data_IF_033332149515
#
_entry.id   IF_033332149515
#
_cell.length_a   1.000
_cell.length_b   1.000
_cell.length_c   1.000
_cell.angle_alpha   90.00
_cell.angle_beta   90.00
_cell.angle_gamma   90.00
#
_symmetry.space_group_name_H-M   'P 1'
#
loop_
_entity.id
_entity.type
_entity.pdbx_description
1 polymer ?
#
# COMPACT_ATOMS: atom_id res chain seq x y z
N UNK A 1 -7.69 -14.42 -6.99
CA UNK A 1 -6.10 -14.29 -8.41
C UNK A 1 -5.65 -15.25 -7.62
N UNK A 2 -5.39 -16.94 -8.54
CA UNK A 2 -4.01 -17.53 -7.94
C UNK A 2 -3.30 -17.86 -8.65
N UNK A 3 -1.65 -17.34 -8.67
CA UNK A 3 -0.74 -17.94 -10.12
C UNK A 3 -0.68 -19.70 -9.90
N UNK A 4 -0.56 -19.95 -10.86
CA UNK A 4 0.01 -21.42 -11.47
C UNK A 4 1.48 -21.91 -11.80
N UNK A 5 1.47 -20.78 -12.60
CA UNK A 5 3.18 -21.61 -13.67
C UNK A 5 3.58 -20.12 -14.16
N UNK A 6 4.82 -19.93 -13.26
CA UNK A 6 5.88 -18.60 -13.63
C UNK A 6 7.33 -19.00 -14.41
N UNK A 7 7.33 -19.15 -15.60
CA UNK A 7 8.82 -19.07 -16.82
C UNK A 7 9.52 -17.96 -16.79
N UNK A 8 10.94 -18.07 -17.05
CA UNK A 8 11.76 -16.66 -17.43
C UNK A 8 12.70 -17.55 -18.06
N UNK A 9 12.93 -16.72 -18.93
CA UNK A 9 14.07 -16.97 -19.63
C UNK A 9 15.65 -16.82 -19.21
N UNK A 10 15.55 -15.41 -19.32
CA UNK A 10 16.66 -14.54 -18.71
C UNK A 10 15.89 -13.08 -18.08
N UNK A 11 16.45 -13.05 -16.50
CA UNK A 11 16.58 -12.05 -15.48
C UNK A 11 17.25 -12.10 -14.59
N UNK A 12 18.36 -11.24 -14.62
CA UNK A 12 19.41 -11.22 -13.85
C UNK A 12 20.50 -12.68 -13.63
N UNK A 13 19.81 -13.24 -12.43
CA UNK A 13 20.42 -14.31 -12.05
C UNK A 13 19.45 -15.68 -12.73
N UNK A 14 18.16 -15.21 -12.82
CA UNK A 14 17.20 -16.26 -13.29
C UNK A 14 17.30 -16.85 -14.58
N UNK A 15 17.94 -17.95 -14.88
CA UNK A 15 18.69 -18.26 -16.35
C UNK A 15 17.33 -19.91 -16.72
N UNK A 16 16.55 -19.75 -17.22
CA UNK A 16 15.92 -20.70 -17.94
C UNK A 16 14.66 -21.16 -16.79
N UNK A 17 14.68 -20.12 -15.63
CA UNK A 17 13.43 -20.40 -14.06
C UNK A 17 12.02 -20.57 -14.53
N UNK A 18 12.05 -22.00 -13.73
CA UNK A 18 10.52 -22.24 -14.09
C UNK A 18 9.96 -22.76 -12.37
N UNK A 19 8.89 -22.38 -12.20
CA UNK A 19 8.05 -22.51 -10.74
C UNK A 19 6.74 -22.71 -10.85
N UNK A 20 6.40 -23.56 -10.41
CA UNK A 20 4.82 -23.82 -10.57
C UNK A 20 4.55 -23.93 -9.30
N UNK A 21 3.32 -23.48 -8.99
CA UNK A 21 2.87 -22.44 -7.68
C UNK A 21 1.57 -23.66 -7.02
N UNK A 22 1.66 -24.82 -6.39
CA UNK A 22 0.66 -25.87 -5.89
C UNK A 22 -0.99 -24.84 -5.46
N UNK A 23 -1.97 -25.66 -5.96
CA UNK A 23 -3.35 -25.03 -5.54
C UNK A 23 -3.21 -25.97 -3.96
N UNK A 24 -3.85 -27.38 -4.10
CA UNK A 24 -4.21 -27.85 -2.93
C UNK A 24 -3.19 -29.23 -3.18
N UNK A 25 -2.56 -29.06 -1.37
CA UNK A 25 -1.55 -30.19 -1.05
C UNK A 25 -1.91 -30.88 0.06
N UNK A 26 -1.73 -31.85 0.39
CA UNK A 26 -1.66 -32.07 1.89
C UNK A 26 -0.71 -31.87 2.79
N UNK A 27 -1.63 -31.11 3.90
CA UNK A 27 -1.29 -30.58 5.21
C UNK A 27 -0.39 -31.77 6.34
N UNK A 28 0.11 -31.12 7.31
CA UNK A 28 0.87 -32.36 7.98
C UNK A 28 0.03 -33.30 8.77
N UNK A 29 -1.29 -33.61 8.52
CA UNK A 29 -2.39 -34.41 9.08
C UNK A 29 -3.03 -35.29 7.83
N UNK A 30 -1.91 -34.97 6.65
CA UNK A 30 -2.26 -35.68 5.39
C UNK A 30 -3.97 -35.30 4.78
N UNK A 31 -4.59 -34.45 5.14
CA UNK A 31 -5.84 -33.24 4.76
C UNK A 31 -5.31 -32.74 3.40
N UNK A 32 -5.68 -32.78 2.32
CA UNK A 32 -5.97 -31.65 1.29
C UNK A 32 -6.63 -30.54 1.40
N UNK A 33 -5.71 -29.67 1.54
CA UNK A 33 -6.22 -28.30 1.82
C UNK A 33 -6.17 -27.48 1.06
N UNK A 34 -6.28 -26.57 0.03
CA UNK A 34 -6.28 -25.23 -0.40
C UNK A 34 -5.37 -24.32 -0.13
N UNK A 35 -3.99 -24.00 -0.64
CA UNK A 35 -3.30 -23.11 0.18
C UNK A 35 -3.25 -22.04 -0.99
N UNK A 36 -3.58 -20.64 -0.40
CA UNK A 36 -3.43 -19.11 -0.65
C UNK A 36 -2.25 -18.66 -0.47
N UNK A 37 -1.30 -19.33 0.35
CA UNK A 37 0.21 -18.63 0.22
C UNK A 37 1.14 -19.95 0.19
N UNK A 38 1.78 -19.16 -0.25
CA UNK A 38 3.49 -19.88 -0.75
C UNK A 38 4.42 -19.53 -0.30
N UNK A 39 5.51 -20.21 0.39
CA UNK A 39 6.76 -19.57 0.70
C UNK A 39 7.99 -20.22 0.15
N UNK A 40 8.97 -19.56 -0.62
CA UNK A 40 10.04 -19.72 -1.62
C UNK A 40 11.29 -19.33 -0.40
N UNK A 41 12.17 -20.22 -0.21
CA UNK A 41 12.79 -20.68 0.81
C UNK A 41 14.02 -21.07 0.24
N UNK A 42 15.41 -20.67 0.12
CA UNK A 42 16.83 -20.54 -0.06
C UNK A 42 17.66 -19.93 0.22
N UNK A 43 19.10 -19.99 -0.31
CA UNK A 43 20.70 -19.01 0.53
C UNK A 43 20.16 -18.02 -0.10
N UNK A 44 20.88 -16.72 0.30
CA UNK A 44 21.05 -15.47 0.06
C UNK A 44 21.70 -15.53 -1.20
N UNK A 45 21.51 -14.55 -2.44
CA UNK A 45 21.75 -14.58 -3.68
C UNK A 45 20.96 -16.04 -4.74
N UNK A 46 20.50 -16.73 -4.14
CA UNK A 46 19.34 -17.69 -5.07
C UNK A 46 18.25 -17.41 -5.91
N UNK A 47 18.41 -15.56 -5.84
CA UNK A 47 17.14 -15.43 -6.68
C UNK A 47 15.83 -15.07 -6.47
N UNK A 48 15.34 -15.21 -5.01
CA UNK A 48 14.36 -15.02 -4.36
C UNK A 48 13.64 -13.86 -4.81
N UNK A 49 14.50 -12.84 -4.58
CA UNK A 49 13.92 -11.36 -4.42
C UNK A 49 14.00 -10.99 -5.53
N UNK A 50 14.95 -11.54 -6.88
CA UNK A 50 14.53 -11.39 -8.15
C UNK A 50 13.12 -12.08 -8.83
N UNK A 51 12.90 -13.31 -8.67
CA UNK A 51 11.57 -13.77 -8.52
C UNK A 51 10.38 -13.20 -8.14
N UNK A 52 10.64 -12.39 -7.29
CA UNK A 52 9.38 -11.62 -6.78
C UNK A 52 9.85 -10.21 -7.40
N UNK A 53 10.31 -9.62 -7.99
CA UNK A 53 10.85 -8.65 -8.67
C UNK A 53 10.23 -8.59 -10.38
N UNK A 54 10.68 -9.89 -10.86
CA UNK A 54 10.07 -10.37 -11.65
C UNK A 54 8.71 -10.44 -12.22
N UNK A 55 7.80 -11.04 -10.91
CA UNK A 55 6.41 -11.14 -10.93
C UNK A 55 6.14 -9.24 -10.72
N UNK A 56 6.13 -8.65 -9.88
CA UNK A 56 6.06 -7.27 -9.79
C UNK A 56 6.21 -6.97 -11.07
N UNK A 57 6.78 -6.83 -12.01
CA UNK A 57 7.72 -6.53 -13.23
C UNK A 57 6.64 -6.49 -14.37
N UNK A 58 6.41 -7.69 -14.30
CA UNK A 58 5.39 -8.51 -15.14
C UNK A 58 3.67 -7.99 -14.84
N UNK A 59 3.21 -8.00 -13.87
CA UNK A 59 1.93 -7.13 -13.25
C UNK A 59 2.16 -6.20 -13.64
N UNK A 60 2.74 -5.44 -13.19
CA UNK A 60 3.32 -3.86 -13.54
C UNK A 60 3.50 -3.47 -14.74
N UNK A 61 3.44 -3.95 -16.33
CA UNK A 61 3.78 -3.62 -17.20
C UNK A 61 2.76 -4.64 -18.03
N UNK A 62 1.50 -5.70 -17.71
CA UNK A 62 0.56 -5.66 -18.07
C UNK A 62 -0.74 -4.64 -17.64
N UNK A 63 -0.62 -3.92 -16.48
CA UNK A 63 -0.92 -2.93 -16.03
C UNK A 63 -0.99 -1.78 -16.74
N UNK A 64 -0.38 -1.53 -17.23
CA UNK A 64 0.17 -0.32 -17.59
C UNK A 64 0.10 -0.16 -19.60
N UNK A 65 0.38 -1.43 -19.39
CA UNK A 65 0.06 -2.00 -21.22
C UNK A 65 1.64 -1.40 -21.95
N UNK A 66 2.57 -1.78 -21.53
CA UNK A 66 4.21 -1.73 -20.93
C UNK A 66 4.78 -2.89 -21.77
N UNK A 67 5.69 -2.85 -22.32
CA UNK A 67 7.04 -3.91 -22.95
C UNK A 67 7.91 -3.94 -21.97
N UNK A 68 7.36 -5.89 -21.30
CA UNK A 68 8.35 -6.43 -20.50
C UNK A 68 9.62 -6.32 -21.05
N UNK A 69 10.55 -6.28 -19.82
CA UNK A 69 12.52 -5.85 -20.54
C UNK A 69 12.50 -7.95 -20.67
N UNK A 70 12.18 -8.19 -20.39
CA UNK A 70 12.27 -10.12 -20.16
C UNK A 70 11.46 -10.99 -20.76
N UNK A 71 11.49 -11.81 -21.17
CA UNK A 71 10.83 -13.34 -21.67
C UNK A 71 10.45 -13.92 -21.01
N UNK A 72 8.85 -13.76 -20.78
CA UNK A 72 8.58 -14.60 -19.42
C UNK A 72 7.36 -15.47 -20.62
N UNK A 73 6.33 -16.48 -19.41
CA UNK A 73 5.75 -17.36 -20.05
C UNK A 73 4.88 -17.37 -17.97
N UNK A 74 3.54 -16.48 -17.97
CA UNK A 74 2.91 -16.79 -16.49
C UNK A 74 1.38 -17.19 -16.64
N UNK A 75 1.11 -18.41 -16.18
CA UNK A 75 -0.12 -19.12 -16.02
C UNK A 75 -0.43 -18.41 -14.24
N UNK A 76 -2.20 -18.02 -14.22
CA UNK A 76 -3.23 -17.73 -13.46
C UNK A 76 -4.18 -18.08 -13.58
N UNK A 77 -5.27 -18.17 -12.41
CA UNK A 77 -6.86 -17.99 -12.45
C UNK A 77 -7.21 -16.95 -11.63
N UNK A 78 -7.77 -16.14 -12.18
CA UNK A 78 -8.66 -14.45 -12.36
C UNK A 78 -10.01 -14.48 -12.53
N UNK A 79 -10.82 -14.53 -11.30
CA UNK A 79 -12.23 -14.83 -11.72
C UNK A 79 -12.84 -15.35 -12.15
N UNK A 80 -12.78 -16.54 -11.88
CA UNK A 80 -13.51 -17.44 -12.54
C UNK A 80 -12.55 -17.74 -13.76
N UNK A 81 -11.38 -17.36 -14.66
CA UNK A 81 -11.01 -16.89 -15.90
C UNK A 81 -9.14 -18.12 -15.68
N UNK A 82 -9.24 -18.87 -16.63
CA UNK A 82 -7.81 -19.24 -16.54
C UNK A 82 -7.33 -18.35 -17.82
N UNK A 83 -6.02 -17.81 -17.59
CA UNK A 83 -5.13 -16.88 -18.13
C UNK A 83 -3.73 -17.41 -18.55
N UNK A 84 -3.27 -17.75 -19.54
CA UNK A 84 -1.98 -17.89 -19.91
C UNK A 84 -1.33 -16.68 -20.93
N UNK A 85 -0.43 -16.06 -20.40
CA UNK A 85 0.26 -15.06 -20.73
C UNK A 85 1.85 -15.66 -21.29
N UNK A 86 1.96 -15.52 -23.25
CA UNK A 86 3.04 -16.06 -23.36
C UNK A 86 3.85 -15.08 -24.51
N UNK A 87 4.90 -14.24 -23.63
CA UNK A 87 6.00 -13.18 -23.88
C UNK A 87 7.24 -13.76 -24.02
N UNK A 88 7.18 -15.15 -24.74
CA UNK A 88 8.42 -15.35 -25.39
C UNK A 88 9.26 -14.72 -26.78
N UNK A 89 7.78 -14.13 -27.51
CA UNK A 89 8.64 -13.94 -28.49
C UNK A 89 8.23 -12.34 -28.34
N UNK A 90 8.66 -11.10 -29.93
CA UNK A 90 8.02 -9.93 -30.09
C UNK A 90 6.84 -9.92 -30.12
N UNK A 91 5.92 -10.71 -30.57
CA UNK A 91 4.90 -10.38 -30.30
C UNK A 91 4.01 -11.45 -29.21
N UNK A 92 3.97 -11.36 -28.11
CA UNK A 92 3.65 -12.09 -26.83
C UNK A 92 1.94 -11.97 -27.08
N UNK A 93 1.31 -12.90 -26.83
CA UNK A 93 0.07 -13.31 -26.91
C UNK A 93 -0.73 -13.79 -25.71
N UNK A 94 -2.34 -13.45 -24.90
CA UNK A 94 -2.62 -13.64 -23.97
C UNK A 94 -3.62 -15.40 -24.05
N UNK A 95 -4.02 -16.19 -23.82
CA UNK A 95 -4.83 -17.37 -23.77
C UNK A 95 -6.03 -17.05 -22.92
N UNK A 96 -6.63 -17.11 -22.81
CA UNK A 96 -8.10 -16.89 -21.53
C UNK A 96 -8.85 -18.22 -22.29
N UNK A 97 -9.31 -18.78 -21.18
CA UNK A 97 -10.73 -19.95 -20.39
C UNK A 97 -11.07 -19.23 -19.74
N UNK A 98 -12.66 -19.60 -20.11
CA UNK A 98 -14.01 -19.09 -19.51
C UNK A 98 -14.02 -20.36 -18.03
N UNK A 99 -14.39 -20.52 -17.10
CA UNK A 99 -14.80 -21.38 -15.94
C UNK A 99 -16.11 -22.36 -16.90
N UNK A 100 -15.88 -23.59 -17.54
CA UNK A 100 -16.99 -23.99 -18.49
C UNK A 100 -17.02 -23.97 -19.93
N UNK A 101 -15.95 -22.91 -20.16
CA UNK A 101 -15.44 -23.36 -21.80
C UNK A 101 -14.28 -24.59 -21.86
N UNK A 102 -14.60 -24.72 -23.47
CA UNK A 102 -13.39 -26.43 -23.38
C UNK A 102 -12.25 -25.47 -23.95
N UNK A 103 -12.44 -24.37 -25.26
CA UNK A 103 -11.41 -23.65 -25.38
C UNK A 103 -10.59 -22.68 -25.45
N UNK A 104 -9.61 -22.15 -25.40
CA UNK A 104 -9.12 -21.24 -25.29
C UNK A 104 -9.15 -20.14 -26.32
N UNK A 105 -9.39 -19.16 -25.53
CA UNK A 105 -9.72 -17.99 -26.78
C UNK A 105 -8.26 -17.35 -26.57
N UNK A 106 -7.45 -17.04 -28.01
CA UNK A 106 -6.10 -16.03 -28.38
C UNK A 106 -6.88 -15.10 -28.35
N UNK A 107 -5.77 -13.83 -27.53
CA UNK A 107 -5.61 -12.51 -27.74
C UNK A 107 -4.25 -11.51 -28.07
N UNK A 108 -3.90 -10.33 -27.89
CA UNK A 108 -3.39 -9.76 -27.69
C UNK A 108 -2.98 -9.24 -26.50
N UNK A 109 -2.18 -9.06 -25.96
CA UNK A 109 -1.94 -8.85 -24.41
C UNK A 109 -2.07 -7.71 -24.00
N UNK A 110 -2.57 -6.93 -24.61
CA UNK A 110 -3.17 -5.30 -24.38
C UNK A 110 -4.78 -5.68 -24.41
N UNK A 111 -5.06 -6.55 -24.43
CA UNK A 111 -6.43 -7.34 -23.90
C UNK A 111 -6.21 -7.58 -22.08
N UNK A 112 -5.63 -7.73 -22.24
CA UNK A 112 -5.89 -7.61 -20.83
C UNK A 112 -5.82 -6.64 -19.46
N UNK A 113 -5.17 -5.36 -20.31
CA UNK A 113 -5.23 -3.83 -19.91
C UNK A 113 -6.25 -3.23 -19.88
N UNK A 114 -7.03 -3.47 -20.97
CA UNK A 114 -8.26 -2.74 -21.57
C UNK A 114 -9.52 -3.52 -20.78
N UNK A 115 -9.55 -4.90 -19.92
CA UNK A 115 -10.03 -5.87 -19.32
C UNK A 115 -9.57 -5.66 -17.64
N UNK A 116 -8.66 -5.09 -17.22
CA UNK A 116 -8.10 -5.16 -16.45
C UNK A 116 -9.16 -5.54 -15.14
N UNK A 117 -10.04 -5.11 -14.73
CA UNK A 117 -11.13 -5.33 -13.73
C UNK A 117 -11.30 -6.73 -13.92
N UNK A 118 -11.26 -7.50 -15.12
CA UNK A 118 -11.33 -8.97 -15.49
C UNK A 118 -10.15 -9.86 -15.19
N UNK A 119 -9.50 -9.83 -15.74
CA UNK A 119 -7.99 -10.30 -15.95
C UNK A 119 -6.70 -10.01 -15.31
N UNK A 120 -7.27 -9.02 -14.68
CA UNK A 120 -5.62 -8.87 -13.60
C UNK A 120 -6.29 -8.55 -12.34
N UNK A 121 -5.09 -8.93 -11.42
CA UNK A 121 -5.21 -8.76 -9.65
C UNK A 121 -5.92 -7.29 -9.48
N UNK A 122 -7.02 -7.26 -8.51
CA UNK A 122 -7.11 -5.91 -8.10
C UNK A 122 -6.41 -5.08 -7.88
N UNK A 123 -5.46 -5.79 -6.62
CA UNK A 123 -4.47 -5.43 -6.54
C UNK A 123 -3.05 -6.38 -6.41
N UNK A 124 -1.92 -5.75 -6.41
CA UNK A 124 -0.86 -5.83 -6.34
C UNK A 124 -0.04 -5.66 -5.11
N UNK A 125 0.44 -6.46 -4.06
CA UNK A 125 0.82 -5.56 -2.57
C UNK A 125 2.69 -6.07 -2.64
N UNK A 126 3.22 -5.50 -2.24
CA UNK A 126 4.75 -5.92 -2.59
C UNK A 126 5.37 -4.97 -0.75
N UNK A 127 5.65 -5.73 0.11
CA UNK A 127 6.17 -5.81 0.85
C UNK A 127 7.49 -6.14 1.29
N UNK A 128 8.82 -5.21 1.60
CA UNK A 128 9.95 -5.74 1.55
C UNK A 128 10.67 -4.78 3.43
N UNK A 129 10.93 -6.39 4.15
CA UNK A 129 12.14 -6.13 5.25
C UNK A 129 13.35 -5.63 4.69
N UNK A 130 13.48 -4.26 5.58
CA UNK A 130 14.79 -3.37 4.85
C UNK A 130 14.04 -2.50 3.99
N UNK A 131 15.21 -1.98 3.17
CA UNK A 131 15.61 -0.95 2.30
C UNK A 131 15.97 -1.51 1.03
N UNK A 132 14.93 -1.72 -0.09
CA UNK A 132 15.20 -1.93 -0.95
C UNK A 132 14.25 -1.23 -2.29
N UNK A 133 15.37 -0.11 -2.78
CA UNK A 133 14.60 1.08 -3.72
C UNK A 133 14.58 0.62 -5.27
N UNK A 134 14.97 -0.59 -5.47
CA UNK A 134 14.63 -0.98 -6.91
C UNK A 134 13.76 -1.75 -6.89
N UNK A 135 12.74 -2.44 -5.70
CA UNK A 135 11.58 -3.38 -6.34
C UNK A 135 10.88 -1.98 -5.69
N UNK A 136 10.85 -1.19 -5.12
CA UNK A 136 10.10 0.07 -4.99
C UNK A 136 10.06 0.98 -5.56
N UNK A 137 10.87 0.81 -6.91
CA UNK A 137 10.72 1.55 -8.07
C UNK A 137 10.32 1.31 -8.77
N UNK A 138 9.34 -0.22 -8.89
CA UNK A 138 8.28 -0.83 -9.76
C UNK A 138 7.01 -0.17 -9.19
N UNK A 139 7.12 0.52 -8.19
CA UNK A 139 5.70 0.75 -8.45
C UNK A 139 5.49 2.42 -8.37
N UNK A 140 6.48 3.15 -8.33
CA UNK A 140 6.33 4.97 -8.82
C UNK A 140 5.53 5.04 -9.47
N UNK A 141 4.97 4.04 -11.16
CA UNK A 141 4.28 4.72 -12.05
C UNK A 141 2.72 4.99 -11.21
N UNK A 142 2.73 3.96 -10.79
CA UNK A 142 1.09 3.83 -10.23
C UNK A 142 0.98 4.58 -9.42
N UNK A 143 1.83 4.95 -8.28
CA UNK A 143 1.75 5.74 -7.37
C UNK A 143 1.92 7.37 -7.93
N UNK A 144 2.49 7.82 -8.77
CA UNK A 144 2.50 9.02 -9.58
C UNK A 144 0.76 9.24 -10.47
N UNK A 145 0.25 8.18 -10.89
CA UNK A 145 -1.08 8.06 -11.94
C UNK A 145 -2.05 8.27 -10.57
N UNK A 146 -1.99 7.66 -9.58
CA UNK A 146 -2.82 7.72 -8.28
C UNK A 146 -2.71 8.96 -7.59
N UNK A 147 -1.47 9.62 -7.27
CA UNK A 147 -1.39 11.56 -6.89
C UNK A 147 -1.96 11.85 -8.19
N UNK A 148 -1.84 12.27 -9.30
CA UNK A 148 -2.70 12.98 -10.51
C UNK A 148 -4.11 12.70 -10.30
N UNK A 149 -4.68 11.33 -10.26
CA UNK A 149 -5.97 11.07 -10.05
C UNK A 149 -6.61 12.00 -8.54
N UNK A 150 -6.01 11.51 -7.58
CA UNK A 150 -6.59 12.28 -6.44
C UNK A 150 -6.59 13.90 -6.83
N UNK A 151 -5.77 14.40 -7.15
CA UNK A 151 -5.31 15.83 -7.49
C UNK A 151 -6.39 16.69 -8.32
N UNK A 152 -6.81 15.34 -9.02
CA UNK A 152 -8.26 15.50 -10.31
C UNK A 152 -9.78 15.02 -9.76
N UNK A 153 -9.74 14.70 -8.18
CA UNK A 153 -10.98 15.05 -7.46
C UNK A 153 -11.40 13.14 -7.48
N UNK A 154 -10.48 12.01 -7.98
CA UNK A 154 -10.68 10.76 -8.31
C UNK A 154 -11.14 10.13 -6.55
N UNK A 155 -12.28 9.42 -6.91
CA UNK A 155 -12.55 8.75 -5.78
C UNK A 155 -11.80 7.40 -5.13
N UNK A 156 -10.91 6.73 -6.51
CA UNK A 156 -10.15 6.11 -6.02
C UNK A 156 -9.53 5.34 -4.80
N UNK A 157 -9.78 4.81 -3.82
CA UNK A 157 -9.41 4.36 -2.62
C UNK A 157 -8.05 3.67 -2.60
N UNK A 158 -7.15 3.14 -3.34
CA UNK A 158 -5.81 2.38 -3.60
C UNK A 158 -6.02 1.92 -5.38
N UNK A 159 -4.73 2.43 -5.29
CA UNK A 159 -3.86 1.83 -6.33
C UNK A 159 -3.58 0.31 -6.77
N UNK A 160 -3.77 -0.35 -7.90
CA UNK A 160 -3.30 -1.44 -8.06
C UNK A 160 -2.14 -1.97 -7.99
N UNK A 161 -1.18 -1.17 -8.12
CA UNK A 161 0.00 -1.28 -7.65
C UNK A 161 0.38 -0.86 -6.09
N UNK A 162 0.77 -1.12 -5.11
CA UNK A 162 1.18 -0.69 -4.12
C UNK A 162 2.00 -1.23 -3.67
N UNK A 163 3.57 -0.27 -3.10
CA UNK A 163 4.44 -0.63 -2.44
C UNK A 163 4.45 -0.09 -0.73
N UNK A 164 4.58 -0.86 0.03
CA UNK A 164 4.11 -1.11 1.58
C UNK A 164 5.76 -0.36 2.54
N UNK A 165 5.49 0.75 2.52
CA UNK A 165 6.09 1.68 3.19
C UNK A 165 6.14 1.37 4.99
N UNK A 166 6.80 1.54 5.41
CA UNK A 166 6.81 1.28 6.76
C UNK A 166 5.77 2.53 7.54
N UNK A 167 5.92 3.33 7.06
CA UNK A 167 4.33 4.47 7.92
C UNK A 167 3.27 3.69 7.55
N UNK A 168 2.91 3.29 6.48
CA UNK A 168 1.31 2.24 6.15
C UNK A 168 1.12 1.42 7.65
N UNK A 169 2.08 1.09 8.17
CA UNK A 169 1.66 0.09 9.72
C UNK A 169 0.90 0.80 10.40
N UNK A 170 1.41 2.13 10.63
CA UNK A 170 0.81 2.81 11.74
C UNK A 170 -0.58 3.88 10.91
N UNK A 171 -0.67 3.95 9.85
CA UNK A 171 -1.89 4.61 9.15
C UNK A 171 -3.07 3.03 9.58
N UNK A 172 -2.76 1.91 9.15
CA UNK A 172 -3.51 0.33 8.95
C UNK A 172 -3.80 0.81 10.53
N UNK A 173 -3.15 0.62 11.49
CA UNK A 173 -3.13 0.76 13.34
C UNK A 173 -4.20 1.54 13.43
N UNK A 174 -4.46 2.60 13.14
CA UNK A 174 -5.07 3.79 13.25
C UNK A 174 -6.61 3.69 13.04
N UNK A 175 -6.11 3.14 11.53
CA UNK A 175 -7.74 2.56 11.09
C UNK A 175 -8.61 1.35 11.80
N UNK A 176 -7.81 0.40 12.37
CA UNK A 176 -7.89 -0.62 12.80
C UNK A 176 -8.72 -0.58 14.19
N UNK A 177 -8.01 0.62 15.05
CA UNK A 177 -8.37 0.47 16.52
C UNK A 177 -9.78 1.65 16.06
N UNK A 178 -10.15 2.00 15.58
CA UNK A 178 -11.18 2.73 14.99
C UNK A 178 -12.66 1.62 14.30
N UNK A 179 -11.85 0.40 13.89
CA UNK A 179 -13.15 -0.63 13.26
C UNK A 179 -13.39 -1.57 14.53
N UNK A 180 -14.73 -1.73 14.23
CA UNK A 180 -15.47 -2.54 15.24
C UNK A 180 -16.11 -3.65 14.59
N UNK A 181 -14.61 -4.63 13.96
CA UNK A 181 -14.49 -5.77 13.43
C UNK A 181 -13.91 -6.83 14.28
N UNK A 182 -14.44 -7.99 13.96
CA UNK A 182 -13.61 -9.51 15.02
C UNK A 182 -12.56 -9.45 14.57
N UNK A 183 -11.96 -9.73 13.46
CA UNK A 183 -10.93 -10.21 13.12
C UNK A 183 -10.09 -9.01 13.26
N UNK A 184 -10.27 -7.38 13.26
CA UNK A 184 -9.34 -6.34 13.68
C UNK A 184 -9.15 -6.56 15.40
N UNK A 185 -10.30 -6.51 15.79
CA UNK A 185 -10.24 -6.87 17.49
C UNK A 185 -9.11 -7.95 17.73
N UNK A 186 -9.40 -9.44 17.11
CA UNK A 186 -8.65 -10.43 17.37
C UNK A 186 -7.02 -9.76 16.82
N UNK A 187 -6.64 -9.36 15.45
CA UNK A 187 -5.29 -9.09 15.35
C UNK A 187 -4.54 -7.99 16.47
N UNK A 188 -5.47 -7.09 17.43
CA UNK A 188 -5.24 -5.89 18.11
C UNK A 188 -4.67 -6.28 19.84
N UNK A 189 -5.92 -7.82 19.54
CA UNK A 189 -5.05 -8.53 20.75
C UNK A 189 -3.73 -9.46 20.39
N UNK A 190 -4.08 -10.25 19.38
CA UNK A 190 -2.46 -10.83 19.34
C UNK A 190 -1.41 -10.37 19.76
N UNK A 191 -1.32 -8.67 19.33
CA UNK A 191 -0.61 -7.76 19.62
C UNK A 191 -0.66 -6.58 20.70
N UNK A 192 -1.29 -7.36 21.36
CA UNK A 192 -1.49 -6.97 23.02
C UNK A 192 -2.22 -5.46 23.18
N UNK A 193 -2.65 -4.57 22.32
CA UNK A 193 -3.27 -3.52 21.93
C UNK A 193 -4.40 -3.71 22.56
N UNK A 194 -4.98 -2.87 23.54
CA UNK A 194 -5.82 -2.58 24.45
C UNK A 194 -6.73 -1.53 23.96
N UNK A 195 -6.43 -0.43 23.63
CA UNK A 195 -7.01 0.94 23.15
C UNK A 195 -6.05 1.72 22.79
N UNK A 196 -6.42 3.14 22.09
CA UNK A 196 -5.46 4.41 21.75
C UNK A 196 -5.31 5.24 23.21
N UNK A 197 -3.83 5.54 23.60
CA UNK A 197 -3.90 6.64 24.15
C UNK A 197 -4.25 7.97 23.78
N UNK A 198 -2.95 8.05 22.28
CA UNK A 198 -2.82 9.19 21.99
C UNK A 198 -2.26 9.23 20.80
N UNK A 199 -2.53 10.75 19.72
CA UNK A 199 -1.69 10.47 18.15
C UNK A 199 -1.45 11.81 17.73
N UNK A 200 -0.39 12.51 17.61
CA UNK A 200 0.23 13.42 17.38
C UNK A 200 0.56 13.30 16.16
N UNK A 201 -0.17 14.17 14.67
CA UNK A 201 0.18 14.33 13.78
C UNK A 201 1.31 15.81 13.84
N UNK A 202 2.67 15.29 12.90
CA UNK A 202 3.05 16.67 12.97
C UNK A 202 2.68 16.72 11.13
N UNK A 203 2.70 17.65 10.65
CA UNK A 203 2.48 17.87 9.43
C UNK A 203 3.82 19.10 9.52
N UNK A 204 4.21 19.23 7.91
CA UNK A 204 5.65 19.79 7.34
C UNK A 204 4.84 20.64 6.21
N UNK A 205 5.62 22.07 6.08
CA UNK A 205 5.58 22.43 4.51
C UNK A 205 5.94 21.85 3.64
N UNK A 206 5.13 21.33 2.41
CA UNK A 206 5.22 20.79 1.50
C UNK A 206 6.05 21.17 0.56
N UNK A 207 6.84 20.30 0.01
CA UNK A 207 7.79 20.70 -1.51
C UNK A 207 7.40 21.74 -2.11
N UNK A 208 5.91 21.50 -2.66
CA UNK A 208 5.49 22.41 -3.91
C UNK A 208 4.56 23.40 -3.36
N UNK A 209 4.46 23.68 -2.29
CA UNK A 209 3.97 25.73 -1.17
C UNK A 209 5.11 26.26 -2.02
N UNK A 210 5.02 27.41 -2.64
CA UNK A 210 5.95 28.45 -2.37
C UNK A 210 4.71 29.49 -2.36
N UNK A 211 5.85 30.60 -1.91
CA UNK A 211 4.92 31.89 -1.56
C UNK A 211 3.98 32.91 -2.35
N UNK A 212 4.47 32.19 -3.98
CA UNK A 212 3.82 33.19 -4.87
C UNK A 212 3.11 32.37 -6.17
N UNK A 213 1.71 31.57 -5.15
CA UNK A 213 0.96 30.57 -5.89
C UNK A 213 -0.25 31.36 -6.13
N UNK A 214 -0.45 30.53 -7.67
CA UNK A 214 -1.79 31.18 -8.41
C UNK A 214 -3.05 31.74 -7.10
N UNK A 215 -3.80 33.15 -7.32
CA UNK A 215 -4.94 33.08 -7.00
C UNK A 215 -6.37 32.17 -6.68
N UNK A 216 -5.85 31.49 -8.01
CA UNK A 216 -6.91 30.13 -8.13
C UNK A 216 -6.68 29.43 -6.35
N UNK A 217 -5.61 28.82 -6.67
CA UNK A 217 -4.82 28.34 -5.34
C UNK A 217 -4.97 29.19 -3.70
N UNK A 218 -5.21 30.28 -3.78
CA UNK A 218 -4.97 30.98 -2.58
C UNK A 218 -6.57 31.01 -2.40
N UNK A 219 -7.50 31.03 -3.18
CA UNK A 219 -8.87 31.22 -3.07
C UNK A 219 -9.63 29.91 -2.58
N UNK A 220 -8.91 28.94 -3.26
CA UNK A 220 -9.78 27.56 -2.90
C UNK A 220 -8.83 26.78 -1.83
N UNK A 221 -7.64 27.01 -1.63
CA UNK A 221 -6.99 26.33 -0.15
C UNK A 221 -7.20 26.78 0.87
N UNK A 222 -6.40 25.63 1.75
CA UNK A 222 -6.48 25.96 3.16
C UNK A 222 -5.36 26.79 3.75
N UNK A 223 -5.25 28.21 4.02
CA UNK A 223 -4.29 28.77 4.45
C UNK A 223 -3.59 27.97 5.66
N UNK A 224 -4.02 27.46 6.82
CA UNK A 224 -3.38 26.61 7.77
C UNK A 224 -2.70 25.76 7.27
N UNK A 225 -2.91 25.30 6.49
CA UNK A 225 -2.63 23.93 5.50
C UNK A 225 -1.19 24.28 4.34
N UNK A 226 -0.64 25.05 4.60
CA UNK A 226 -0.10 25.12 2.86
C UNK A 226 -0.91 25.59 1.62
N UNK A 227 -1.83 25.94 2.04
CA UNK A 227 -3.23 25.97 0.65
C UNK A 227 -3.41 24.61 0.15
N UNK A 228 -3.20 23.80 1.14
CA UNK A 228 -3.66 22.29 0.64
C UNK A 228 -4.85 22.62 0.11
N UNK A 229 -5.42 21.40 -1.21
CA UNK A 229 -6.56 21.23 -1.80
C UNK A 229 -7.59 20.00 -1.75
N UNK A 230 -9.01 19.88 -2.21
CA UNK A 230 -9.55 18.73 -2.19
C UNK A 230 -9.67 17.24 -1.26
N UNK A 231 -9.85 16.56 -1.54
CA UNK A 231 -9.62 15.38 -0.62
C UNK A 231 -8.66 15.28 1.26
N UNK A 232 -7.40 15.90 0.72
CA UNK A 232 -6.41 16.32 1.59
C UNK A 232 -6.74 17.99 3.18
N UNK A 233 -7.41 18.42 1.69
CA UNK A 233 -8.15 19.83 2.80
C UNK A 233 -9.43 19.37 3.86
N UNK A 234 -9.60 18.28 2.85
CA UNK A 234 -10.82 18.15 3.85
C UNK A 234 -10.90 17.28 5.27
N UNK A 235 -9.66 16.61 5.43
CA UNK A 235 -8.84 15.32 5.94
C UNK A 235 -8.66 16.57 7.10
N UNK A 236 -7.45 17.70 6.76
CA UNK A 236 -7.01 18.52 7.39
C UNK A 236 -8.06 18.99 8.33
N UNK A 237 -8.92 19.56 7.58
CA UNK A 237 -10.00 20.58 8.26
C UNK A 237 -11.16 19.68 9.40
N UNK A 238 -11.05 18.65 8.92
CA UNK A 238 -11.69 17.52 10.24
C UNK A 238 -10.86 17.49 11.69
N UNK A 239 -9.48 16.73 10.87
CA UNK A 239 -8.13 16.86 12.15
C UNK A 239 -8.13 18.19 12.83
N UNK A 240 -8.03 19.41 12.39
CA UNK A 240 -8.07 20.42 13.01
C UNK A 240 -8.88 20.57 14.32
N UNK A 241 -10.49 20.38 13.76
CA UNK A 241 -11.71 20.07 14.60
C UNK A 241 -11.47 19.20 15.74
N UNK A 242 -10.52 18.34 15.92
CA UNK A 242 -11.09 17.63 17.05
C UNK A 242 -9.66 17.84 17.60
N UNK A 243 -8.34 18.52 17.18
CA UNK A 243 -6.95 18.91 17.53
C UNK A 243 -6.77 19.91 18.88
N UNK A 244 -6.72 18.79 20.21
CA UNK A 244 -5.82 20.16 20.86
C UNK A 244 -4.61 20.85 20.87
N UNK A 245 -4.99 22.27 21.16
CA UNK A 245 -3.71 23.49 20.64
C UNK A 245 -2.66 22.87 19.85
N UNK A 246 -3.23 23.40 18.10
CA UNK A 246 -2.09 23.13 17.61
C UNK A 246 -0.96 24.19 17.89
N UNK A 247 0.36 23.65 17.11
CA UNK A 247 1.10 24.27 17.60
C UNK A 247 2.47 24.43 16.08
N UNK A 248 2.73 25.90 15.68
CA UNK A 248 3.36 26.11 15.15
C UNK A 248 4.95 26.18 15.52
N UNK A 249 5.58 25.18 14.79
CA UNK A 249 7.15 25.02 14.77
C UNK A 249 7.65 25.30 13.99
N UNK A 250 8.93 25.72 14.04
CA UNK A 250 10.11 26.10 12.53
C UNK A 250 11.21 25.65 13.29
N UNK A 251 12.39 24.82 12.82
CA UNK A 251 13.41 24.14 13.12
C UNK A 251 14.15 23.99 11.84
N UNK A 252 15.86 23.89 11.96
CA UNK A 252 16.57 24.03 10.94
C UNK A 252 17.00 22.60 11.42
N UNK A 253 16.54 21.91 10.17
CA UNK A 253 16.49 20.53 9.70
C UNK A 253 18.06 20.39 9.00
N UNK A 254 19.00 19.11 9.74
CA UNK A 254 19.68 18.70 8.78
C UNK A 254 19.61 17.43 7.98
N UNK A 255 20.05 18.26 6.55
CA UNK A 255 19.75 17.39 5.05
C UNK A 255 20.32 16.26 5.64
N UNK A 256 21.72 16.17 5.57
CA UNK A 256 22.62 15.39 5.49
C UNK A 256 23.84 15.92 6.28
N UNK A 257 24.63 14.33 6.33
CA UNK A 257 25.90 14.51 7.42
C UNK A 257 26.82 15.37 7.22
N UNK A 258 27.04 16.48 6.18
CA UNK A 258 27.73 17.08 5.84
C UNK A 258 27.49 18.81 6.63
N UNK A 259 25.80 18.57 7.52
CA UNK A 259 25.89 19.75 7.97
C UNK A 259 24.97 20.94 7.64
N UNK A 260 24.50 20.19 5.82
CA UNK A 260 23.70 21.31 5.30
C UNK A 260 22.19 20.91 6.34
N UNK A 261 21.62 22.23 6.25
CA UNK A 261 20.75 22.48 6.72
C UNK A 261 19.48 23.27 5.98
N UNK A 262 18.11 23.02 6.00
CA UNK A 262 16.97 23.60 5.81
C UNK A 262 16.26 24.12 6.88
N UNK A 263 15.88 25.22 6.91
CA UNK A 263 14.81 25.43 7.54
C UNK A 263 12.97 25.11 7.26
N UNK A 264 12.47 24.09 8.13
CA UNK A 264 11.21 23.35 7.92
C UNK A 264 10.57 23.79 9.16
N UNK A 265 9.38 24.28 8.14
CA UNK A 265 8.36 24.85 9.22
C UNK A 265 7.23 23.35 9.29
N UNK A 266 6.78 23.18 10.46
CA UNK A 266 6.03 22.23 10.60
C UNK A 266 4.83 22.82 12.50
N UNK A 267 3.77 21.61 11.84
CA UNK A 267 2.61 22.11 12.92
C UNK A 267 2.41 20.59 13.22
N UNK A 268 2.19 20.74 14.67
CA UNK A 268 1.73 20.03 15.56
C UNK A 268 0.38 19.88 15.60
N UNK A 269 -0.24 18.68 15.32
CA UNK A 269 -1.48 18.35 15.75
C UNK A 269 -2.22 17.09 16.68
N UNK A 270 -2.33 17.83 17.98
CA UNK A 270 -2.56 16.55 18.88
C UNK A 270 -4.06 15.84 18.79
N UNK A 271 -4.59 14.52 19.07
CA UNK A 271 -5.58 14.06 19.02
C UNK A 271 -5.66 13.14 20.46
N UNK A 272 -6.13 13.40 21.62
CA UNK A 272 -5.90 13.07 23.10
C UNK A 272 -6.26 11.89 23.09
N UNK A 273 -7.05 11.18 22.13
CA UNK A 273 -8.07 9.95 22.56
C UNK A 273 -8.18 9.12 21.69
N UNK A 274 -9.08 7.99 21.95
CA UNK A 274 -9.90 7.24 20.71
C UNK A 274 -11.31 7.86 20.58
N UNK A 275 -11.59 8.57 21.25
CA UNK A 275 -13.12 9.35 20.83
C UNK A 275 -12.93 10.39 20.33
N UNK A 276 -11.82 11.22 20.40
CA UNK A 276 -11.85 12.81 19.37
C UNK A 276 -11.24 11.65 17.93
N UNK A 277 -10.37 10.75 18.20
CA UNK A 277 -10.32 10.13 16.66
C UNK A 277 -11.51 9.17 16.19
N UNK A 278 -12.33 8.66 16.63
CA UNK A 278 -13.72 8.29 16.57
C UNK A 278 -14.26 9.74 15.69
N UNK A 279 -14.34 10.79 16.20
CA UNK A 279 -15.31 12.37 15.95
C UNK A 279 -14.69 12.74 14.09
N UNK A 280 -13.26 12.32 14.57
CA UNK A 280 -12.57 12.85 13.15
C UNK A 280 -13.30 11.77 12.19
N UNK A 281 -13.64 10.33 12.19
CA UNK A 281 -13.70 9.73 11.47
C UNK A 281 -15.41 9.97 11.21
N UNK A 282 -16.29 9.90 11.62
CA UNK A 282 -17.72 10.32 11.17
C UNK A 282 -18.05 10.92 10.43
N UNK A 283 -16.76 11.98 9.77
CA UNK A 283 -17.18 12.94 8.67
C UNK A 283 -16.73 12.28 7.72
N UNK A 284 -15.58 11.55 7.72
CA UNK A 284 -14.41 10.71 6.47
C UNK A 284 -15.57 9.14 5.99
N UNK A 285 -15.78 8.76 6.87
CA UNK A 285 -16.39 7.32 6.39
C UNK A 285 -15.89 6.04 7.34
N UNK A 286 -15.80 5.18 6.38
CA UNK A 286 -14.98 3.41 6.45
C UNK A 286 -13.90 3.95 6.53
N UNK A 287 -13.05 3.09 7.36
CA UNK A 287 -11.41 3.08 7.95
C UNK A 287 -10.77 3.18 6.85
N UNK A 288 -11.31 2.66 5.54
CA UNK A 288 -10.49 2.67 4.13
C UNK A 288 -10.80 3.54 3.72
N UNK A 289 -11.52 4.87 3.74
CA UNK A 289 -11.43 6.05 3.27
C UNK A 289 -10.67 6.53 4.73
N UNK A 290 -10.44 6.26 6.34
CA UNK A 290 -9.52 7.00 6.65
C UNK A 290 -8.29 6.73 6.06
N UNK A 291 -7.87 5.43 5.51
CA UNK A 291 -6.47 5.00 5.46
C UNK A 291 -6.44 6.04 3.73
N UNK A 292 -7.34 5.71 2.91
CA UNK A 292 -6.71 6.73 1.98
C UNK A 292 -6.63 8.31 2.17
N UNK A 293 -6.81 8.94 3.07
CA UNK A 293 -7.11 10.09 3.67
C UNK A 293 -5.72 10.85 4.45
N UNK A 294 -5.06 9.73 4.96
CA UNK A 294 -3.69 9.53 5.60
C UNK A 294 -2.81 9.19 4.94
N UNK A 295 -3.12 8.07 3.58
CA UNK A 295 -2.23 8.07 2.82
C UNK A 295 -2.23 9.12 0.89
N UNK A 296 -3.14 9.84 1.39
CA UNK A 296 -3.29 10.85 0.27
C UNK A 296 -2.29 12.16 1.10
N UNK A 297 -2.69 12.84 2.21
CA UNK A 297 -1.71 13.32 3.01
C UNK A 297 -0.80 13.27 2.85
N UNK A 298 0.19 12.11 3.52
CA UNK A 298 1.08 11.36 3.29
C UNK A 298 2.08 11.42 1.81
N UNK A 299 1.31 11.26 0.57
CA UNK A 299 1.90 11.46 -0.65
C UNK A 299 1.90 12.92 -1.15
N UNK A 300 0.96 13.69 -0.65
CA UNK A 300 0.90 14.96 -0.81
C UNK A 300 2.07 15.78 0.07
N UNK A 301 2.99 14.97 0.42
CA UNK A 301 4.19 15.54 1.03
C UNK A 301 3.94 16.66 2.68
N UNK A 302 2.14 16.36 2.69
CA UNK A 302 1.94 17.22 4.20
C UNK A 302 2.56 16.69 5.51
N UNK A 303 2.62 14.83 5.93
CA UNK A 303 2.46 14.54 6.89
C UNK A 303 4.23 13.99 7.16
N UNK A 304 4.93 14.61 8.35
CA UNK A 304 5.99 14.39 8.49
C UNK A 304 6.53 13.33 8.94
N UNK A 305 5.34 12.92 10.22
CA UNK A 305 5.72 11.75 11.34
C UNK A 305 4.32 11.50 11.78
N UNK A 306 3.64 10.79 11.77
CA UNK A 306 2.36 10.00 13.00
C UNK A 306 3.05 9.67 14.32
N UNK A 307 2.88 10.08 15.49
CA UNK A 307 2.76 9.53 16.30
C UNK A 307 2.03 8.90 17.42
N UNK A 308 2.16 7.31 17.40
CA UNK A 308 1.00 7.26 17.87
C UNK A 308 1.35 5.85 19.46
N UNK A 309 0.73 6.55 20.49
CA UNK A 309 0.69 5.59 21.91
C UNK A 309 -0.53 5.01 22.42
N UNK A 310 -0.25 3.66 22.28
CA UNK A 310 -1.54 2.80 22.53
C UNK A 310 -1.36 2.35 24.32
N UNK A 311 -2.25 1.60 24.32
CA UNK A 311 -2.21 1.00 25.71
C UNK A 311 -1.87 -0.20 25.66
N UNK A 312 -0.88 -1.12 26.56
CA UNK A 312 -0.46 -2.25 26.01
C UNK A 312 -0.65 -3.09 27.17
N UNK A 313 -1.06 -4.45 27.52
CA UNK A 313 -1.58 -5.37 28.16
C UNK A 313 -0.54 -5.42 29.04
N UNK A 314 0.95 -5.52 28.66
CA UNK A 314 1.63 -6.45 29.55
C UNK A 314 2.85 -5.33 30.01
N UNK A 315 2.61 -3.62 29.93
CA UNK A 315 3.07 -2.60 30.74
C UNK A 315 2.29 -2.05 31.20
N UNK A 316 2.50 -1.44 32.30
CA UNK A 316 1.64 -0.33 33.17
C UNK A 316 2.34 1.17 32.89
N UNK A 317 1.34 1.36 31.16
CA UNK A 317 1.49 2.57 31.13
C UNK A 317 1.37 2.46 29.48
N UNK A 318 1.98 3.20 28.38
CA UNK A 318 1.92 3.22 27.05
C UNK A 318 2.63 3.01 26.51
N UNK A 319 3.09 2.72 25.35
CA UNK A 319 3.83 2.54 24.28
C UNK A 319 3.49 3.26 23.12
N UNK A 320 4.80 3.78 22.64
CA UNK A 320 4.41 4.54 21.44
C UNK A 320 4.76 3.21 20.08
N UNK A 321 4.04 3.26 18.93
CA UNK A 321 4.37 2.24 17.97
C UNK A 321 5.50 2.07 17.85
N UNK A 322 6.19 2.84 17.62
CA UNK A 322 7.95 2.35 17.04
C UNK A 322 8.50 1.27 18.04
N UNK A 323 7.80 1.53 19.42
CA UNK A 323 8.56 0.11 20.67
C UNK A 323 8.31 -1.44 20.13
N UNK A 324 6.69 -1.37 18.92
CA UNK A 324 6.54 -2.67 18.76
C UNK A 324 7.99 -3.42 18.19
N UNK A 325 7.76 -4.79 17.83
CA UNK A 325 8.91 -5.29 16.81
C UNK A 325 8.57 -5.64 15.43
N UNK A 326 9.31 -5.40 14.73
CA UNK A 326 9.41 -5.51 13.20
C UNK A 326 8.53 -6.28 12.78
N UNK A 327 8.28 -7.41 13.51
CA UNK A 327 7.28 -8.93 12.99
C UNK A 327 6.12 -8.23 13.22
N UNK A 328 5.94 -7.37 14.49
CA UNK A 328 4.85 -7.12 14.76
C UNK A 328 3.92 -5.80 13.56
N UNK A 329 4.95 -5.30 13.35
CA UNK A 329 4.08 -4.00 12.53
C UNK A 329 3.90 -4.27 11.14
N UNK A 330 4.96 -5.39 11.06
CA UNK A 330 4.96 -6.38 9.56
C UNK A 330 3.31 -7.23 9.51
N UNK A 331 3.31 -8.05 10.43
CA UNK A 331 2.03 -8.62 10.34
C UNK A 331 1.04 -7.53 10.31
N UNK A 332 0.61 -7.02 11.28
CA UNK A 332 -0.28 -5.62 11.35
C UNK A 332 -0.47 -4.85 9.94
N UNK A 333 0.39 -4.55 8.76
CA UNK A 333 0.64 -3.75 8.12
C UNK A 333 -0.38 -4.96 6.81
N UNK A 334 0.33 -6.16 6.75
CA UNK A 334 0.03 -6.78 5.68
C UNK A 334 -1.65 -7.30 5.66
N UNK A 335 -1.72 -7.97 7.24
CA UNK A 335 -3.28 -8.12 7.24
C UNK A 335 -4.17 -6.69 7.35
N UNK A 336 -3.53 -5.57 7.50
CA UNK A 336 -4.35 -4.61 7.52
C UNK A 336 -4.87 -4.19 6.14
N UNK A 337 -3.49 -4.10 5.01
CA UNK A 337 -3.94 -3.93 3.83
C UNK A 337 -4.52 -4.99 3.33
N UNK A 338 -4.79 -5.98 3.54
CA UNK A 338 -5.42 -7.46 3.07
C UNK A 338 -7.31 -6.70 2.88
N UNK A 339 -7.55 -6.45 4.97
CA UNK A 339 -8.56 -6.38 5.14
C UNK A 339 -8.89 -5.41 4.20
N UNK A 340 -8.53 -3.90 4.10
CA UNK A 340 -8.86 -2.88 3.40
C UNK A 340 -8.62 -3.23 1.95
N UNK A 341 -8.52 -3.78 1.36
CA UNK A 341 -8.42 -4.39 -0.33
C UNK A 341 -9.24 -5.70 -0.41
N UNK A 342 -9.92 -6.57 0.54
CA UNK A 342 -11.28 -7.62 0.49
C UNK A 342 -12.61 -5.87 0.05
N UNK A 343 -12.70 -6.08 -1.37
CA UNK A 343 -14.02 -6.16 -1.78
C UNK A 343 -14.70 -6.84 -1.17
N UNK A 344 -15.66 -6.10 -0.47
CA UNK A 344 -16.90 -6.82 0.44
C UNK A 344 -18.06 -7.09 -1.24
N UNK A 345 -17.88 -8.49 -1.18
CA UNK A 345 -18.34 -9.29 -2.35
C UNK A 345 -19.53 -9.67 -1.48
#
# INVERSE_FOLDING_TARGET
MQMQRLKIKDFRNLRDFEITFSGPAADIDGEIREFKSHAVIGPNGSGKSNMIEAIVTIFRDLDLNQKTDFAYEIDYTCRGHHIQVNAMEEKGKASITESGEDSPKEFAISHLQRHAKKYLPSHVFAYYSGRNERIEALFQQHQQKFYDALLGGSDELMRRLFYCRSVHSQFVLLAYLLKEDEECKRVLADLNIQDLDSVLFVLKRPYWFKPDMAEEILNNGDNRFWYARGIVQEFLDELWKVAVAPIDHTENRLLDFRGRKEKQDLLYVFVPDKEALAKLVEKIGEPSHFFKYLESTYISDLIDEVRINVKHSDIDGNINFTQLSEGEQQLLTVLGLMRFTQEIF
#
